data_IF_126373356102
#
_entry.id   IF_126373356102
#
_cell.length_a   1.000
_cell.length_b   1.000
_cell.length_c   1.000
_cell.angle_alpha   90.00
_cell.angle_beta   90.00
_cell.angle_gamma   90.00
#
_symmetry.space_group_name_H-M   'P 1'
#
loop_
_entity.id
_entity.type
_entity.pdbx_description
1 polymer ?
#
# COMPACT_ATOMS: atom_id res chain seq x y z
N UNK A 1 -13.05 -29.17 -29.98
CA UNK A 1 -13.54 -28.61 -29.17
C UNK A 1 -12.83 -27.70 -28.15
N UNK A 2 -12.96 -26.42 -28.35
CA UNK A 2 -11.98 -25.07 -28.14
C UNK A 2 -12.46 -25.16 -26.61
N UNK A 3 -11.27 -25.18 -25.54
CA UNK A 3 -11.60 -24.66 -24.30
C UNK A 3 -11.92 -23.16 -24.36
N UNK A 4 -13.12 -22.74 -23.55
CA UNK A 4 -13.50 -21.12 -23.33
C UNK A 4 -12.01 -20.58 -22.97
N UNK A 5 -11.29 -19.43 -23.79
CA UNK A 5 -10.53 -18.68 -23.29
C UNK A 5 -10.95 -17.68 -22.30
N UNK A 6 -10.38 -18.36 -20.70
CA UNK A 6 -10.26 -17.52 -19.88
C UNK A 6 -9.28 -16.39 -19.97
N UNK A 7 -10.19 -15.02 -20.45
CA UNK A 7 -9.30 -14.09 -20.54
C UNK A 7 -9.20 -13.64 -19.28
N UNK A 8 -7.89 -13.76 -18.56
CA UNK A 8 -7.18 -13.58 -17.60
C UNK A 8 -8.05 -12.50 -16.69
N UNK A 9 -8.96 -12.63 -15.78
CA UNK A 9 -9.67 -11.38 -15.09
C UNK A 9 -8.60 -10.93 -14.14
N UNK A 10 -8.35 -9.84 -14.58
CA UNK A 10 -7.13 -9.14 -14.25
C UNK A 10 -6.80 -9.02 -12.57
N UNK A 11 -6.60 -9.81 -11.36
CA UNK A 11 -6.89 -10.41 -10.44
C UNK A 11 -7.03 -8.90 -9.85
N UNK A 12 -8.14 -8.28 -9.69
CA UNK A 12 -8.50 -7.14 -8.43
C UNK A 12 -7.91 -7.40 -7.35
N UNK A 13 -7.13 -7.12 -6.46
CA UNK A 13 -6.44 -7.27 -5.22
C UNK A 13 -7.38 -6.74 -4.15
N UNK A 14 -7.88 -7.78 -3.26
CA UNK A 14 -8.37 -7.11 -2.34
C UNK A 14 -8.39 -7.34 -1.04
N UNK A 15 -8.18 -6.26 -0.15
CA UNK A 15 -7.88 -5.87 0.78
C UNK A 15 -8.55 -5.62 2.31
N UNK A 16 -8.59 -6.51 3.42
CA UNK A 16 -9.81 -6.83 4.40
C UNK A 16 -9.01 -5.46 5.38
N UNK A 17 -9.74 -5.10 5.91
CA UNK A 17 -10.46 -4.25 6.92
C UNK A 17 -11.22 -4.15 8.19
N UNK A 18 -10.67 -3.57 9.40
CA UNK A 18 -11.17 -4.23 10.20
C UNK A 18 -11.59 -3.51 11.65
N UNK A 19 -12.41 -3.30 12.02
CA UNK A 19 -12.74 -1.91 13.46
C UNK A 19 -13.25 -3.29 14.80
N UNK A 20 -12.69 -4.28 15.47
CA UNK A 20 -12.94 -5.13 16.47
C UNK A 20 -12.92 -4.25 17.55
N UNK A 21 -13.98 -4.08 18.07
CA UNK A 21 -14.22 -3.09 19.23
C UNK A 21 -12.93 -1.91 19.93
N UNK A 22 -12.67 -1.73 20.78
CA UNK A 22 -10.92 -1.44 21.14
C UNK A 22 -9.82 -2.17 21.32
N UNK A 23 -9.63 -3.21 20.58
CA UNK A 23 -8.73 -4.02 20.44
C UNK A 23 -7.95 -4.08 19.14
N UNK A 24 -8.81 -4.07 18.51
CA UNK A 24 -7.85 -4.04 16.97
C UNK A 24 -8.45 -2.97 15.99
N UNK A 25 -7.71 -2.45 15.54
CA UNK A 25 -7.99 -1.29 13.89
C UNK A 25 -7.06 -1.16 13.04
N UNK A 26 -7.92 -1.57 11.76
CA UNK A 26 -6.84 -1.80 10.61
C UNK A 26 -7.90 -0.89 9.55
N UNK A 27 -6.99 0.02 9.06
CA UNK A 27 -7.47 1.41 8.06
C UNK A 27 -6.85 1.82 7.01
N UNK A 28 -7.09 1.95 6.39
CA UNK A 28 -6.88 2.38 4.94
C UNK A 28 -5.66 4.18 5.10
N UNK A 29 -4.59 4.31 5.19
CA UNK A 29 -4.07 5.45 5.14
C UNK A 29 -4.58 6.62 3.99
N UNK A 30 -4.21 5.92 3.05
CA UNK A 30 -4.73 6.33 1.75
C UNK A 30 -4.44 4.85 0.26
N UNK A 31 -4.58 5.37 -0.43
CA UNK A 31 -5.88 4.24 -1.29
C UNK A 31 -6.51 4.76 -2.11
N UNK A 32 -7.24 4.98 -3.36
CA UNK A 32 -8.12 4.58 -3.70
C UNK A 32 -8.81 3.59 -3.78
N UNK A 33 -9.69 2.96 -2.94
CA UNK A 33 -10.52 1.35 -3.77
C UNK A 33 -11.47 1.82 -4.83
N UNK A 34 -11.31 0.79 -5.99
CA UNK A 34 -12.47 1.03 -7.06
C UNK A 34 -13.61 0.85 -6.41
N UNK A 35 -14.04 -0.12 -5.32
CA UNK A 35 -14.97 -0.90 -4.91
C UNK A 35 -14.67 -1.23 -2.91
N UNK A 36 -15.77 -0.72 -2.37
CA UNK A 36 -15.48 -1.02 -0.99
C UNK A 36 -16.90 -2.17 -0.98
N UNK A 37 -16.86 -3.28 -0.19
CA UNK A 37 -17.71 -4.23 0.15
C UNK A 37 -17.66 -4.53 1.44
N UNK A 38 -18.78 -4.08 2.41
CA UNK A 38 -19.16 -4.39 3.79
C UNK A 38 -19.01 -6.05 3.94
N UNK A 39 -18.56 -6.37 4.43
CA UNK A 39 -18.55 -7.64 4.89
C UNK A 39 -19.78 -8.08 5.93
N UNK A 40 -19.51 -7.37 7.11
CA UNK A 40 -20.15 -7.20 8.42
C UNK A 40 -20.49 -5.62 9.02
N UNK A 41 -20.29 -5.27 10.04
CA UNK A 41 -20.53 -3.96 10.73
C UNK A 41 -19.41 -3.48 10.99
N UNK A 42 -17.76 -4.34 11.25
CA UNK A 42 -16.70 -4.58 11.91
C UNK A 42 -16.22 -4.51 10.57
N UNK A 43 -16.00 -5.33 9.73
CA UNK A 43 -15.04 -5.95 8.66
C UNK A 43 -15.68 -5.01 7.19
N UNK A 44 -14.99 -4.78 6.40
CA UNK A 44 -14.85 -3.90 5.47
C UNK A 44 -13.58 -5.15 4.21
N UNK A 45 -14.30 -4.75 3.04
CA UNK A 45 -13.04 -5.19 1.90
C UNK A 45 -13.10 -4.04 0.88
N UNK A 46 -11.87 -3.48 0.65
CA UNK A 46 -11.59 -2.51 -0.21
C UNK A 46 -10.91 -3.50 -1.56
N UNK A 47 -11.45 -3.10 -2.79
CA UNK A 47 -11.14 -3.47 -3.63
C UNK A 47 -10.17 -2.96 -4.85
N UNK A 48 -9.28 -2.97 -5.18
CA UNK A 48 -8.18 -2.04 -5.77
C UNK A 48 -7.83 -2.74 -7.17
N UNK A 49 -7.43 -1.88 -8.18
CA UNK A 49 -7.28 -2.42 -9.80
C UNK A 49 -5.58 -2.66 -9.64
N UNK A 50 -5.21 -2.97 -10.12
CA UNK A 50 -3.60 -4.10 -10.67
C UNK A 50 -3.08 -2.44 -10.95
N UNK A 51 -1.79 -2.66 -9.98
CA UNK A 51 -0.76 -1.92 -9.56
C UNK A 51 -0.88 -0.42 -8.92
N UNK A 52 -2.49 -0.45 -8.69
CA UNK A 52 -2.46 0.79 -7.21
C UNK A 52 -1.67 0.82 -6.13
N UNK A 53 -1.12 1.75 -5.87
CA UNK A 53 -0.14 1.82 -4.33
C UNK A 53 -1.13 2.02 -3.45
N UNK A 54 -1.15 1.62 -2.45
CA UNK A 54 -2.45 2.04 -1.40
C UNK A 54 -1.36 1.75 0.01
N UNK A 55 -1.97 2.30 1.41
CA UNK A 55 -1.07 2.07 2.52
C UNK A 55 -2.09 1.47 4.13
N UNK A 56 -1.49 0.35 4.27
CA UNK A 56 -2.85 0.21 5.44
C UNK A 56 -2.27 0.08 6.63
N UNK A 57 -2.98 0.64 7.91
CA UNK A 57 -2.31 0.87 9.40
C UNK A 57 -3.08 0.43 9.86
N UNK A 58 -2.64 -0.87 10.46
CA UNK A 58 -2.94 -1.79 11.95
C UNK A 58 -2.23 -1.10 13.22
N UNK A 59 -3.44 -1.14 14.28
CA UNK A 59 -3.36 -0.87 15.17
C UNK A 59 -3.79 -1.99 15.97
N UNK A 60 -2.98 -2.83 17.15
CA UNK A 60 -3.60 -3.64 18.15
C UNK A 60 -3.43 -3.24 19.31
N UNK A 61 -4.35 -3.44 20.31
CA UNK A 61 -4.00 -3.05 21.76
C UNK A 61 -3.70 -4.90 22.13
N UNK A 62 -2.63 -5.06 23.07
CA UNK A 62 -2.30 -6.07 23.49
C UNK A 62 -2.69 -6.08 24.79
N UNK A 63 -3.01 -7.12 25.69
CA UNK A 63 -3.48 -6.92 27.15
C UNK A 63 -2.84 -6.60 28.07
N UNK A 64 -1.39 -6.44 27.81
CA UNK A 64 0.07 -6.45 28.25
C UNK A 64 0.90 -4.90 28.34
N UNK A 65 -0.41 -4.04 27.37
CA UNK A 65 0.24 -2.41 27.74
C UNK A 65 1.04 -2.16 26.39
N UNK A 66 1.67 -2.64 25.46
CA UNK A 66 2.34 -2.51 24.26
C UNK A 66 1.24 -2.49 23.28
N UNK A 67 1.26 -1.57 22.98
CA UNK A 67 0.42 -1.04 21.47
C UNK A 67 0.94 -1.65 20.54
N UNK A 68 0.59 -2.97 19.20
CA UNK A 68 0.85 -2.73 18.17
C UNK A 68 0.79 -2.41 16.55
N UNK A 69 1.73 -1.23 16.67
CA UNK A 69 1.22 -0.40 15.79
C UNK A 69 2.43 -0.90 14.64
N UNK A 70 1.48 -1.78 13.18
CA UNK A 70 2.20 -1.39 11.80
C UNK A 70 1.38 -0.72 10.78
N UNK A 71 2.63 0.03 9.97
CA UNK A 71 1.66 0.37 8.69
C UNK A 71 2.40 0.05 7.29
N UNK A 72 1.71 -0.29 6.57
CA UNK A 72 2.78 -0.64 5.28
C UNK A 72 2.22 -0.39 4.03
N UNK A 73 2.73 -0.61 2.78
CA UNK A 73 2.48 0.56 1.81
C UNK A 73 2.86 -0.73 1.23
N UNK A 74 1.45 -0.93 0.35
CA UNK A 74 1.55 -2.18 -0.58
C UNK A 74 1.27 -1.98 -2.52
N UNK A 75 1.38 -2.29 -3.01
CA UNK A 75 1.05 -2.19 -4.14
C UNK A 75 0.17 -3.83 -4.72
N UNK A 76 -0.92 -3.35 -5.75
CA UNK A 76 -1.88 -4.01 -6.56
C UNK A 76 -1.27 -5.28 -7.01
N UNK A 77 -1.21 -6.28 -7.07
CA UNK A 77 -0.66 -7.38 -7.66
C UNK A 77 -0.80 -6.85 -9.15
N UNK A 78 0.02 -7.29 -10.34
CA UNK A 78 -0.32 -7.52 -11.56
C UNK A 78 -0.08 -8.31 -11.60
N UNK A 79 -0.14 -9.32 -12.95
CA UNK A 79 -0.28 -10.69 -13.58
C UNK A 79 1.26 -11.08 -13.51
N UNK A 80 2.53 -10.27 -13.67
CA UNK A 80 3.65 -10.65 -13.75
C UNK A 80 4.83 -10.27 -12.36
N UNK A 81 3.64 -9.83 -11.34
CA UNK A 81 4.46 -9.18 -10.44
C UNK A 81 4.94 -10.29 -9.21
N UNK A 82 5.86 -10.48 -8.70
CA UNK A 82 6.26 -10.93 -7.31
C UNK A 82 5.39 -10.96 -6.47
N UNK A 83 4.04 -11.73 -5.65
CA UNK A 83 3.52 -11.39 -5.35
C UNK A 83 3.80 -11.80 -3.87
N UNK A 84 3.31 -11.18 -2.65
CA UNK A 84 3.94 -11.79 -1.13
C UNK A 84 2.63 -11.87 -0.87
N UNK A 85 2.09 -12.62 0.22
CA UNK A 85 0.85 -13.26 0.96
C UNK A 85 0.82 -12.57 1.86
N UNK A 86 -0.20 -11.86 2.06
CA UNK A 86 -0.22 -10.80 3.11
C UNK A 86 -1.67 -11.33 4.03
N UNK A 87 -2.04 -11.29 5.23
CA UNK A 87 -2.79 -11.46 5.77
C UNK A 87 -3.99 -10.60 5.31
N UNK A 88 -5.17 -10.71 5.32
CA UNK A 88 -6.16 -9.94 4.85
C UNK A 88 -5.93 -8.98 3.52
N UNK A 89 -5.12 -9.95 2.88
CA UNK A 89 -5.05 -9.58 1.26
C UNK A 89 -4.92 -10.54 0.01
N UNK A 90 -5.78 -10.41 -0.55
CA UNK A 90 -5.94 -11.73 -1.80
C UNK A 90 -6.18 -10.89 -3.41
N UNK A 91 -5.63 -12.04 -4.24
CA UNK A 91 -4.42 -12.63 -4.10
C UNK A 91 -3.34 -12.73 -3.30
N UNK A 92 -2.94 -11.35 -2.85
CA UNK A 92 -1.89 -10.72 -2.41
C UNK A 92 -1.12 -9.64 -2.93
N UNK A 93 -0.41 -9.02 -2.52
CA UNK A 93 0.23 -7.85 -3.00
C UNK A 93 1.81 -7.33 -3.19
N UNK A 94 2.13 -6.55 -3.82
CA UNK A 94 3.37 -6.19 -3.75
C UNK A 94 4.24 -5.22 -2.61
N UNK A 95 4.92 -6.14 -1.65
CA UNK A 95 5.28 -5.37 -0.12
C UNK A 95 5.98 -4.26 -1.11
N UNK A 96 6.06 -2.89 -0.77
CA UNK A 96 6.95 -1.71 -1.22
C UNK A 96 7.85 -1.25 0.28
N UNK A 97 7.21 -1.22 1.73
CA UNK A 97 7.73 -1.14 2.70
C UNK A 97 6.21 -1.09 4.16
N UNK A 98 7.49 -2.05 5.28
CA UNK A 98 6.42 -2.48 6.03
C UNK A 98 7.12 -1.76 7.35
N UNK A 99 6.49 -1.60 8.08
CA UNK A 99 7.62 -1.02 9.55
C UNK A 99 6.30 -1.13 10.44
N UNK A 100 7.21 -2.01 11.78
CA UNK A 100 6.65 -2.22 12.84
C UNK A 100 6.72 -1.70 14.42
N UNK A 101 6.16 -0.84 15.28
CA UNK A 101 6.39 -0.43 15.85
C UNK A 101 5.76 1.25 16.27
N UNK A 102 5.84 1.68 16.86
CA UNK A 102 4.68 3.08 17.07
C UNK A 102 6.53 4.16 16.61
N UNK A 103 8.20 4.31 17.22
CA UNK A 103 8.45 4.86 16.66
C UNK A 103 8.90 4.87 15.21
N UNK A 104 8.76 3.75 14.49
CA UNK A 104 8.89 3.99 13.10
C UNK A 104 8.23 4.25 12.53
N UNK A 105 6.45 3.87 12.48
CA UNK A 105 5.50 4.37 12.10
C UNK A 105 5.26 5.83 12.20
N UNK A 106 5.19 6.38 12.88
CA UNK A 106 5.48 7.80 13.02
C UNK A 106 6.41 8.58 12.19
N UNK A 107 7.60 8.46 11.95
CA UNK A 107 8.22 8.97 10.81
C UNK A 107 7.93 8.84 9.13
N UNK A 108 7.34 7.76 8.95
CA UNK A 108 6.70 7.20 7.76
C UNK A 108 5.50 8.24 7.97
N UNK A 109 4.59 8.10 8.73
CA UNK A 109 2.91 8.91 8.76
C UNK A 109 3.71 10.30 7.97
N UNK A 110 4.55 10.81 8.99
CA UNK A 110 4.67 12.51 9.40
C UNK A 110 5.67 12.59 7.44
N UNK A 111 6.39 11.86 7.25
CA UNK A 111 6.50 11.78 5.59
C UNK A 111 5.26 11.56 4.73
N UNK A 112 4.66 11.16 4.76
CA UNK A 112 2.78 10.78 3.86
C UNK A 112 2.47 12.21 4.37
N UNK A 113 2.71 12.91 5.12
CA UNK A 113 2.09 14.02 5.45
C UNK A 113 2.53 15.45 4.78
N UNK A 114 3.78 15.24 4.80
CA UNK A 114 5.12 16.03 3.79
C UNK A 114 4.70 15.94 2.37
N UNK A 115 4.51 15.03 2.10
CA UNK A 115 4.32 14.17 0.55
C UNK A 115 2.51 15.28 0.15
N UNK A 116 1.65 14.82 1.10
CA UNK A 116 0.07 15.40 0.98
C UNK A 116 0.68 16.97 0.93
N UNK A 117 1.18 17.49 1.83
CA UNK A 117 1.44 18.93 1.71
C UNK A 117 2.19 19.30 0.70
N UNK A 118 2.87 18.81 0.15
CA UNK A 118 3.29 19.33 -1.01
C UNK A 118 2.91 18.98 -2.65
N UNK A 119 1.51 18.53 -2.29
CA UNK A 119 0.10 18.70 -3.41
C UNK A 119 0.42 17.36 -4.05
N UNK A 120 1.24 16.52 -3.51
CA UNK A 120 1.44 15.21 -4.23
C UNK A 120 0.39 13.87 -3.51
N UNK A 121 -0.32 13.40 -4.36
CA UNK A 121 -1.06 12.18 -4.06
C UNK A 121 0.07 11.14 -3.72
N UNK A 122 -0.04 10.89 -2.48
CA UNK A 122 0.76 9.41 -2.16
C UNK A 122 0.69 8.50 -3.15
N UNK A 123 -0.68 7.78 -3.17
CA UNK A 123 -0.65 7.05 -4.31
C UNK A 123 -0.20 7.30 -5.64
N UNK A 124 0.38 7.92 -5.81
CA UNK A 124 1.00 8.69 -7.07
C UNK A 124 3.00 8.75 -7.06
N UNK A 125 2.84 8.16 -6.13
CA UNK A 125 4.61 8.30 -5.22
C UNK A 125 4.99 6.86 -6.58
N UNK A 126 6.49 7.11 -6.67
CA UNK A 126 6.84 5.95 -7.43
C UNK A 126 6.79 4.70 -6.17
N UNK A 127 6.76 3.58 -6.48
CA UNK A 127 7.11 2.68 -5.96
C UNK A 127 8.55 2.15 -5.60
N UNK A 128 9.08 3.01 -6.10
CA UNK A 128 10.47 2.52 -5.34
C UNK A 128 11.06 3.31 -4.71
N UNK A 129 10.27 4.56 -4.66
CA UNK A 129 10.96 5.49 -3.46
C UNK A 129 10.13 4.61 -2.09
N UNK A 130 9.08 4.35 -2.26
CA UNK A 130 8.48 3.58 -0.74
C UNK A 130 9.59 2.30 -0.24
N UNK A 131 9.97 1.73 -1.17
CA UNK A 131 11.52 0.58 -0.86
C UNK A 131 12.66 1.16 -0.85
N UNK A 132 12.78 2.47 -0.82
CA UNK A 132 13.98 3.26 -0.41
C UNK A 132 13.92 3.61 1.05
N UNK A 133 12.59 4.41 1.06
CA UNK A 133 12.49 4.51 2.41
C UNK A 133 12.62 3.35 3.71
N UNK A 134 11.76 2.14 3.19
CA UNK A 134 11.91 0.96 3.53
C UNK A 134 13.25 0.57 4.26
N UNK A 135 14.56 0.62 3.33
CA UNK A 135 15.63 0.24 3.39
C UNK A 135 16.25 1.40 4.20
N UNK A 136 16.38 2.56 3.78
CA UNK A 136 16.87 3.47 4.97
C UNK A 136 16.60 3.37 6.27
N UNK A 137 15.16 3.23 6.45
CA UNK A 137 14.46 2.48 8.20
C UNK A 137 15.19 1.56 8.74
N UNK A 138 15.43 0.59 8.01
CA UNK A 138 15.74 -0.39 8.11
C UNK A 138 17.43 -0.39 8.37
N UNK A 139 17.96 0.61 7.62
CA UNK A 139 19.17 1.13 8.41
C UNK A 139 19.60 1.60 9.28
N UNK A 140 18.49 2.39 10.01
CA UNK A 140 18.25 3.79 10.99
C UNK A 140 18.54 4.97 10.47
N UNK A 141 18.87 5.13 9.06
CA UNK A 141 18.93 6.30 8.56
C UNK A 141 17.92 7.40 8.19
N UNK A 142 17.45 8.46 8.31
CA UNK A 142 16.50 9.13 7.79
C UNK A 142 16.20 9.26 6.41
N UNK A 143 14.96 8.54 6.05
CA UNK A 143 13.83 8.97 4.44
C UNK A 143 14.50 9.85 3.80
N UNK A 144 14.75 10.27 2.59
CA UNK A 144 14.49 10.80 1.77
C UNK A 144 13.65 11.95 1.77
N UNK A 145 13.90 13.07 1.63
CA UNK A 145 12.40 13.74 1.26
C UNK A 145 12.28 13.31 -0.10
N UNK A 146 10.76 13.54 -0.48
CA UNK A 146 10.46 13.17 -1.81
C UNK A 146 9.47 14.88 -2.83
N UNK A 147 10.90 15.26 -3.37
CA UNK A 147 10.51 16.04 -4.08
C UNK A 147 9.96 16.24 -5.13
N UNK A 148 9.38 17.04 -5.49
CA UNK A 148 8.64 17.89 -6.92
C UNK A 148 9.30 17.29 -8.48
N UNK A 149 10.25 17.46 -8.04
CA UNK A 149 11.53 17.27 -9.30
C UNK A 149 11.61 15.51 -9.77
N UNK A 150 11.63 14.89 -8.16
CA UNK A 150 12.12 13.42 -8.56
C UNK A 150 10.66 13.04 -8.57
N UNK A 151 9.18 13.68 -8.36
CA UNK A 151 7.93 13.19 -8.67
C UNK A 151 7.47 13.49 -10.55
N UNK A 152 8.12 14.73 -11.07
CA UNK A 152 8.55 14.58 -12.16
C UNK A 152 9.04 13.71 -13.29
N UNK A 153 10.05 13.31 -12.67
CA UNK A 153 11.04 12.44 -13.16
C UNK A 153 10.79 11.33 -13.33
N UNK A 154 10.10 10.75 -12.26
CA UNK A 154 9.06 9.05 -11.81
C UNK A 154 7.75 9.18 -13.04
N UNK A 155 7.03 10.27 -13.37
CA UNK A 155 6.13 10.55 -14.65
C UNK A 155 6.79 10.35 -15.72
N UNK A 156 7.56 11.18 -16.00
CA UNK A 156 8.18 10.99 -17.74
C UNK A 156 8.94 9.70 -17.51
N UNK A 157 9.40 8.85 -16.82
CA UNK A 157 9.62 7.36 -17.10
C UNK A 157 8.34 6.79 -17.00
N UNK A 158 7.40 7.14 -15.96
CA UNK A 158 5.89 6.31 -16.29
C UNK A 158 5.57 6.43 -18.32
N UNK A 159 5.65 7.42 -18.46
CA UNK A 159 5.03 8.23 -20.14
C UNK A 159 5.86 7.07 -20.88
N UNK A 160 7.20 7.20 -20.70
CA UNK A 160 8.36 6.04 -21.42
C UNK A 160 7.52 4.64 -21.89
N UNK A 161 7.31 4.51 -20.51
CA UNK A 161 7.11 2.84 -20.32
C UNK A 161 5.87 2.23 -20.80
N UNK A 162 4.53 3.63 -20.70
CA UNK A 162 3.69 3.15 -21.33
C UNK A 162 3.83 3.07 -22.69
N UNK A 163 4.39 3.64 -23.33
CA UNK A 163 4.33 3.72 -24.86
C UNK A 163 5.01 2.46 -25.59
N UNK A 164 5.63 1.57 -24.44
CA UNK A 164 6.55 0.56 -24.64
C UNK A 164 5.00 -0.70 -24.79
N UNK A 165 3.71 -0.27 -24.15
CA UNK A 165 3.26 -1.28 -24.13
C UNK A 165 1.64 -0.85 -24.68
N UNK A 166 2.02 0.15 -26.06
CA UNK A 166 0.56 0.35 -27.26
C UNK A 166 0.88 -0.73 -27.89
#
# INVERSE_FOLDING_TARGET
MTAPSVLPLVPLTRVALAAVGRHVRIRLRFGAPQRIVRLDDYRHLAIFLPGTVFCRVSWAANAHSTTAWTLMVMQAATPLDAIQRIAGVTPGARLLLRVDGKPNVKPVLALIDAIEADGIAPVAVSPAYWRTVANRLAARQAPPAYTAERHAAYLARCALQGDRHA
#
